data_IF_891403704394
#
_entry.id   IF_891403704394
#
_cell.length_a   1.000
_cell.length_b   1.000
_cell.length_c   1.000
_cell.angle_alpha   90.00
_cell.angle_beta   90.00
_cell.angle_gamma   90.00
#
_symmetry.space_group_name_H-M   'P 1'
#
loop_
_entity.id
_entity.type
_entity.pdbx_description
1 polymer ?
#
# COMPACT_ATOMS: atom_id res chain seq x y z
N UNK A 1 -31.43 13.20 29.29
CA UNK A 1 -30.63 14.39 29.23
C UNK A 1 -29.36 13.88 28.80
N UNK A 2 -28.63 13.16 30.28
CA UNK A 2 -26.96 12.83 29.78
C UNK A 2 -26.60 11.96 28.63
N UNK A 3 -27.38 11.48 28.04
CA UNK A 3 -27.02 10.88 26.39
C UNK A 3 -26.44 11.68 25.50
N UNK A 4 -27.45 13.27 25.61
CA UNK A 4 -26.80 13.79 24.15
C UNK A 4 -25.68 14.43 24.80
N UNK A 5 -25.39 14.81 26.13
CA UNK A 5 -24.41 15.35 26.78
C UNK A 5 -22.93 14.66 26.56
N UNK A 6 -23.30 13.08 26.64
CA UNK A 6 -21.70 12.23 26.28
C UNK A 6 -21.59 12.61 24.67
N UNK A 7 -22.61 12.43 23.91
CA UNK A 7 -22.44 12.45 22.46
C UNK A 7 -21.62 13.70 22.18
N UNK A 8 -22.06 14.72 22.37
CA UNK A 8 -21.82 16.44 22.13
C UNK A 8 -20.44 16.55 22.54
N UNK A 9 -20.04 15.95 23.88
CA UNK A 9 -18.49 16.33 24.44
C UNK A 9 -17.64 15.15 23.52
N UNK A 10 -17.71 14.26 22.92
CA UNK A 10 -16.77 13.20 22.24
C UNK A 10 -16.71 13.58 21.31
N UNK A 11 -17.46 14.17 20.62
CA UNK A 11 -17.58 14.84 19.10
C UNK A 11 -16.61 16.16 18.94
N UNK A 12 -16.79 16.99 20.24
CA UNK A 12 -15.68 17.84 20.17
C UNK A 12 -14.33 17.76 21.00
N UNK A 13 -14.03 16.80 21.40
CA UNK A 13 -12.55 16.19 22.04
C UNK A 13 -12.11 15.34 20.34
N UNK A 14 -13.35 14.88 20.10
CA UNK A 14 -12.10 14.29 18.44
C UNK A 14 -12.14 15.25 17.43
N UNK A 15 -13.07 16.05 17.35
CA UNK A 15 -12.46 17.48 16.60
C UNK A 15 -11.32 18.37 17.43
N UNK A 16 -11.09 18.33 18.51
CA UNK A 16 -9.75 18.71 18.88
C UNK A 16 -8.60 18.24 18.84
N UNK A 17 -8.46 16.80 18.96
CA UNK A 17 -7.29 15.56 18.90
C UNK A 17 -6.94 15.99 17.24
N UNK A 18 -7.76 16.12 16.40
CA UNK A 18 -7.79 16.38 14.76
C UNK A 18 -7.13 17.12 14.44
N UNK A 19 -7.55 18.28 14.95
CA UNK A 19 -7.06 19.85 14.82
C UNK A 19 -5.73 19.89 15.39
N UNK A 20 -5.18 19.43 16.62
CA UNK A 20 -4.37 19.70 17.18
C UNK A 20 -3.00 18.75 16.49
N UNK A 21 -3.55 17.02 15.71
CA UNK A 21 -2.59 16.30 15.01
C UNK A 21 -2.46 17.37 12.90
N UNK A 22 -3.08 18.21 13.39
CA UNK A 22 -2.84 18.75 11.23
C UNK A 22 -2.01 19.71 12.41
N UNK A 23 -2.27 20.78 12.99
CA UNK A 23 -1.54 21.95 13.77
C UNK A 23 0.13 20.85 14.06
N UNK A 24 0.14 19.97 14.36
CA UNK A 24 1.60 19.42 14.91
C UNK A 24 2.18 19.41 13.57
N UNK A 25 1.57 18.86 12.78
CA UNK A 25 2.10 18.41 11.06
C UNK A 25 2.17 19.32 10.10
N UNK A 26 1.27 20.71 10.48
CA UNK A 26 2.08 21.35 9.24
C UNK A 26 3.05 22.37 10.57
N UNK A 27 3.43 22.53 11.25
CA UNK A 27 4.29 22.80 12.31
C UNK A 27 6.05 22.19 12.16
N UNK A 28 5.35 20.66 11.71
CA UNK A 28 6.29 20.01 11.42
C UNK A 28 7.17 20.01 9.90
N UNK A 29 6.39 20.08 9.56
CA UNK A 29 6.99 20.52 7.94
C UNK A 29 7.06 21.60 7.66
N UNK A 30 6.54 22.96 8.11
CA UNK A 30 7.71 23.76 8.37
C UNK A 30 8.76 23.86 8.35
N UNK A 31 9.17 23.09 9.88
CA UNK A 31 10.45 22.96 10.45
C UNK A 31 11.31 22.34 9.54
N UNK A 32 11.01 21.20 8.53
CA UNK A 32 12.00 20.16 7.77
C UNK A 32 12.20 20.93 6.84
N UNK A 33 11.12 21.82 5.96
CA UNK A 33 11.38 22.51 5.12
C UNK A 33 12.65 23.96 4.88
N UNK A 34 11.92 24.39 6.12
CA UNK A 34 12.95 25.25 6.74
C UNK A 34 15.01 25.03 6.87
N UNK A 35 14.47 23.69 7.26
CA UNK A 35 16.19 23.33 7.86
C UNK A 35 16.84 23.02 5.93
N UNK A 36 16.19 22.05 5.55
CA UNK A 36 16.35 22.09 3.85
C UNK A 36 17.11 23.62 3.80
N UNK A 37 16.26 24.66 3.43
CA UNK A 37 16.45 25.66 2.76
C UNK A 37 17.89 26.42 3.20
N UNK A 38 17.75 26.80 4.66
CA UNK A 38 18.93 27.13 5.78
C UNK A 38 19.87 26.67 5.76
N UNK A 39 20.32 25.23 5.81
CA UNK A 39 21.38 24.96 4.78
C UNK A 39 22.03 24.64 3.81
N UNK A 40 21.31 25.58 2.87
CA UNK A 40 21.63 25.84 1.63
C UNK A 40 22.05 24.61 0.51
N UNK A 41 21.56 23.36 1.02
CA UNK A 41 21.76 22.55 -0.18
C UNK A 41 20.42 21.95 -0.41
N UNK A 42 20.10 21.25 -1.18
CA UNK A 42 18.72 21.13 -2.03
C UNK A 42 18.23 19.66 -1.04
N UNK A 43 19.41 19.18 -0.20
CA UNK A 43 18.96 17.91 0.99
C UNK A 43 18.37 18.00 2.12
N UNK A 44 17.13 17.16 2.52
CA UNK A 44 16.98 17.60 3.54
C UNK A 44 17.33 16.66 4.91
N UNK A 45 17.11 17.12 6.17
CA UNK A 45 18.15 16.67 7.45
C UNK A 45 18.59 15.48 7.19
N UNK A 46 19.65 14.47 7.67
CA UNK A 46 19.68 13.18 7.36
C UNK A 46 18.95 12.07 8.25
N UNK A 47 18.59 12.30 9.46
CA UNK A 47 17.97 11.62 10.58
C UNK A 47 16.70 12.66 11.44
N UNK A 48 16.28 11.66 12.37
CA UNK A 48 15.47 12.01 13.27
C UNK A 48 16.39 13.06 14.41
N UNK A 49 17.42 13.26 14.49
CA UNK A 49 18.29 13.63 15.39
C UNK A 49 18.41 15.07 15.05
N UNK A 50 19.12 14.66 13.86
CA UNK A 50 19.12 16.62 13.04
C UNK A 50 18.07 17.24 12.94
N UNK A 51 16.75 16.81 12.28
CA UNK A 51 15.54 17.39 12.61
C UNK A 51 15.36 17.67 13.90
N UNK A 52 15.26 17.29 14.90
CA UNK A 52 15.19 17.54 16.48
C UNK A 52 15.73 18.46 16.85
N UNK A 53 16.80 18.78 16.35
CA UNK A 53 17.89 19.71 16.42
C UNK A 53 17.69 21.11 15.56
N UNK A 54 16.82 20.75 14.50
CA UNK A 54 16.36 21.89 13.59
C UNK A 54 14.99 22.40 14.38
N UNK A 55 14.66 21.67 15.74
CA UNK A 55 13.36 21.91 16.42
C UNK A 55 11.97 21.56 16.01
N UNK A 56 12.58 20.10 15.73
CA UNK A 56 11.21 19.30 15.28
C UNK A 56 10.89 18.78 16.97
N UNK A 57 9.28 18.69 17.03
CA UNK A 57 9.22 18.15 18.33
C UNK A 57 9.43 16.46 18.91
N UNK A 58 10.03 16.03 19.94
CA UNK A 58 10.18 14.89 19.98
C UNK A 58 9.29 13.61 19.62
N UNK A 59 7.71 14.06 20.03
CA UNK A 59 6.47 13.54 19.89
C UNK A 59 6.57 13.24 18.50
N UNK A 60 6.97 13.36 17.53
CA UNK A 60 6.87 13.78 15.46
C UNK A 60 7.83 12.63 15.29
N UNK A 61 7.72 11.26 14.71
CA UNK A 61 8.57 10.90 13.89
C UNK A 61 9.51 11.54 12.85
N UNK A 62 9.96 11.42 12.31
CA UNK A 62 10.38 11.68 10.82
C UNK A 62 12.09 10.93 10.72
N UNK A 63 11.80 10.52 9.23
CA UNK A 63 12.31 9.65 8.41
C UNK A 63 12.72 10.52 7.02
N UNK A 64 14.30 10.49 6.62
CA UNK A 64 14.83 11.06 5.41
C UNK A 64 15.14 10.10 4.26
N UNK A 65 14.79 9.88 3.26
CA UNK A 65 14.82 8.57 2.48
C UNK A 65 14.93 9.02 0.99
N UNK A 66 15.79 8.81 0.29
CA UNK A 66 15.38 8.83 -1.20
C UNK A 66 14.38 8.41 -1.68
N UNK A 67 13.79 6.88 -1.55
CA UNK A 67 12.87 6.24 -1.25
C UNK A 67 11.95 7.21 -0.84
N UNK A 68 11.37 7.96 0.08
CA UNK A 68 10.15 9.12 0.18
C UNK A 68 10.07 9.89 -1.06
N UNK A 69 11.00 10.47 -1.62
CA UNK A 69 11.05 11.90 -2.68
C UNK A 69 11.92 12.51 -1.61
N UNK A 70 12.24 12.11 -0.44
CA UNK A 70 12.67 13.37 0.33
C UNK A 70 12.28 13.02 2.01
N UNK A 71 11.27 13.64 2.78
CA UNK A 71 11.30 13.27 3.86
C UNK A 71 9.94 12.62 4.03
N UNK A 72 9.53 11.79 5.50
CA UNK A 72 8.12 12.27 5.95
C UNK A 72 8.04 12.50 7.18
N UNK A 73 7.00 12.89 8.06
CA UNK A 73 7.35 13.19 9.19
C UNK A 73 5.75 12.94 9.78
N UNK A 74 5.71 12.03 10.82
CA UNK A 74 4.14 11.53 11.49
C UNK A 74 3.89 11.84 12.87
N UNK A 75 2.52 11.62 13.40
CA UNK A 75 2.62 11.34 14.77
C UNK A 75 1.15 10.64 14.74
N UNK A 76 1.30 10.47 15.81
CA UNK A 76 -0.05 8.98 16.11
C UNK A 76 -0.49 10.25 17.58
N UNK A 77 -2.01 10.03 17.58
CA UNK A 77 -2.75 10.13 18.89
C UNK A 77 -3.66 9.05 19.21
N UNK A 78 -3.94 8.27 20.03
CA UNK A 78 -5.11 7.45 20.34
C UNK A 78 -4.70 6.06 19.12
N UNK A 79 -5.70 6.16 18.04
CA UNK A 79 -5.37 5.63 16.87
C UNK A 79 -5.44 6.43 15.59
N UNK A 80 -5.39 7.75 15.67
CA UNK A 80 -4.94 8.40 14.15
C UNK A 80 -3.98 8.70 14.22
N UNK A 81 -3.45 8.26 13.18
CA UNK A 81 -2.23 8.80 12.59
C UNK A 81 -2.51 9.79 11.43
N UNK A 82 -1.39 10.77 11.76
CA UNK A 82 -1.47 12.02 10.69
C UNK A 82 0.21 12.28 9.97
N UNK A 83 0.56 12.18 8.85
CA UNK A 83 1.81 12.62 8.29
C UNK A 83 1.59 13.14 7.28
N UNK A 84 3.00 13.85 7.01
CA UNK A 84 2.91 14.97 5.61
C UNK A 84 4.65 14.14 4.91
N UNK A 85 4.68 14.51 3.64
CA UNK A 85 5.51 14.11 2.88
C UNK A 85 6.39 14.95 2.33
N UNK A 86 7.33 14.74 1.53
CA UNK A 86 7.91 15.70 0.31
C UNK A 86 7.02 16.37 -0.49
N UNK A 87 6.29 14.71 -1.03
CA UNK A 87 5.44 15.27 -2.35
C UNK A 87 3.91 15.97 -2.04
N UNK A 88 3.60 15.14 -0.82
CA UNK A 88 2.67 15.34 -0.08
C UNK A 88 2.47 16.31 1.15
N UNK A 89 2.92 17.68 1.51
CA UNK A 89 3.27 18.68 2.07
C UNK A 89 1.95 18.56 3.13
N UNK A 90 0.43 18.77 2.96
CA UNK A 90 -0.59 18.78 3.59
C UNK A 90 -0.95 17.65 4.71
N UNK A 91 -1.10 17.75 6.03
CA UNK A 91 -1.27 16.96 6.61
C UNK A 91 -2.69 16.11 6.37
N UNK A 92 -2.36 14.61 6.67
CA UNK A 92 -3.15 13.85 6.22
C UNK A 92 -2.92 12.27 6.95
N UNK A 93 -4.29 11.78 6.49
CA UNK A 93 -4.52 10.30 7.85
C UNK A 93 -3.58 9.96 6.71
N UNK A 94 -2.79 8.34 7.73
CA UNK A 94 -1.96 8.16 6.93
C UNK A 94 -0.96 6.85 7.85
N UNK A 95 -0.08 5.72 7.43
CA UNK A 95 0.17 4.35 7.82
C UNK A 95 1.28 5.17 8.97
N UNK A 96 1.72 6.32 8.70
CA UNK A 96 3.26 7.40 9.40
C UNK A 96 3.97 7.10 8.41
N UNK A 97 5.73 6.98 8.91
CA UNK A 97 6.66 7.02 8.26
C UNK A 97 7.18 5.75 8.17
N UNK A 98 6.47 4.72 8.40
CA UNK A 98 6.92 3.71 7.99
C UNK A 98 5.81 2.86 7.58
N UNK A 99 6.31 1.81 6.41
CA UNK A 99 4.98 1.44 5.75
C UNK A 99 5.26 0.12 5.83
N UNK A 100 3.99 -0.66 6.13
CA UNK A 100 3.97 -1.75 6.32
C UNK A 100 3.66 -2.20 5.12
N UNK A 101 4.28 -3.38 4.40
CA UNK A 101 3.16 -4.24 3.03
C UNK A 101 2.42 -5.17 4.42
N UNK A 102 1.02 -5.39 4.04
CA UNK A 102 0.28 -5.97 4.54
C UNK A 102 0.15 -7.12 3.60
N UNK A 103 0.51 -7.70 2.55
CA UNK A 103 0.88 -9.02 2.14
C UNK A 103 1.80 -10.30 2.06
N UNK A 104 1.69 -10.83 2.58
CA UNK A 104 3.39 -11.80 3.17
C UNK A 104 3.61 -12.29 1.38
N UNK A 105 4.56 -12.62 1.25
CA UNK A 105 5.25 -13.07 0.26
C UNK A 105 5.29 -12.40 -1.07
N UNK A 106 5.41 -11.17 -1.25
CA UNK A 106 5.20 -10.21 -2.00
C UNK A 106 6.05 -10.64 -3.37
N UNK A 107 6.64 -10.86 -3.85
CA UNK A 107 7.94 -11.28 -4.69
C UNK A 107 7.67 -12.86 -4.91
N UNK A 108 6.39 -13.74 -4.67
CA UNK A 108 6.53 -14.80 -4.11
C UNK A 108 7.71 -15.58 -4.82
N UNK A 109 9.15 -16.15 -3.89
CA UNK A 109 10.18 -16.08 -4.12
C UNK A 109 9.80 -17.68 -3.48
N UNK A 110 8.89 -17.68 -2.44
CA UNK A 110 9.00 -19.30 -1.94
C UNK A 110 8.11 -20.16 -2.41
N UNK A 111 6.44 -19.64 -2.44
CA UNK A 111 5.48 -20.58 -3.10
C UNK A 111 4.56 -19.42 -3.42
N UNK A 112 3.39 -20.21 -4.00
CA UNK A 112 2.08 -19.18 -4.53
C UNK A 112 0.96 -19.42 -3.62
N UNK A 113 1.80 -19.45 -1.97
CA UNK A 113 0.83 -19.56 -0.82
C UNK A 113 -0.20 -18.33 -1.07
N UNK A 114 -1.25 -18.30 -0.58
CA UNK A 114 -2.10 -17.04 -0.61
C UNK A 114 -2.57 -16.42 -1.92
N UNK A 115 -2.18 -17.19 -2.90
CA UNK A 115 -3.15 -17.60 -3.82
C UNK A 115 -3.52 -18.55 -4.58
N UNK A 116 -5.43 -18.05 -4.85
CA UNK A 116 -6.05 -18.84 -4.85
C UNK A 116 -6.55 -18.73 -6.48
N UNK A 117 -6.42 -20.05 -7.69
CA UNK A 117 -7.43 -19.97 -8.46
C UNK A 117 -8.90 -19.90 -8.52
N UNK A 118 -9.61 -18.99 -9.17
CA UNK A 118 -11.07 -19.28 -9.57
C UNK A 118 -11.26 -19.72 -11.02
N UNK A 119 -12.22 -19.92 -11.33
CA UNK A 119 -13.35 -20.15 -12.29
C UNK A 119 -12.22 -20.67 -13.59
N UNK A 120 -11.81 -22.24 -13.37
CA UNK A 120 -10.63 -22.82 -14.01
C UNK A 120 -9.60 -22.05 -14.18
N UNK A 121 -8.86 -20.67 -13.76
CA UNK A 121 -7.94 -20.28 -13.67
C UNK A 121 -6.44 -21.42 -13.18
N UNK A 122 -5.48 -21.41 -13.60
CA UNK A 122 -4.43 -21.90 -12.76
C UNK A 122 -3.39 -20.61 -12.33
N UNK A 123 -2.87 -20.87 -11.20
CA UNK A 123 -2.19 -20.30 -10.44
C UNK A 123 -0.94 -20.70 -10.08
N UNK A 124 0.36 -20.40 -10.26
CA UNK A 124 1.51 -21.06 -10.07
C UNK A 124 3.14 -20.07 -10.08
N UNK A 125 3.69 -20.62 -9.30
CA UNK A 125 4.65 -20.39 -8.68
C UNK A 125 5.95 -20.88 -10.18
N UNK A 126 6.01 -19.30 -10.93
CA UNK A 126 6.99 -20.11 -11.92
C UNK A 126 8.67 -18.98 -11.84
N UNK A 127 9.40 -19.66 -12.08
CA UNK A 127 11.37 -19.11 -12.04
C UNK A 127 10.97 -18.45 -13.74
N UNK A 128 10.23 -18.63 -14.58
CA UNK A 128 10.69 -18.35 -16.12
C UNK A 128 10.69 -17.00 -16.17
N UNK A 129 10.07 -16.05 -15.58
CA UNK A 129 9.65 -14.61 -15.43
C UNK A 129 10.01 -13.99 -13.52
N UNK A 130 10.16 -12.88 -13.47
CA UNK A 130 10.31 -11.81 -12.35
C UNK A 130 10.36 -10.95 -12.69
N UNK A 131 10.23 -9.85 -12.51
CA UNK A 131 10.05 -8.51 -12.14
C UNK A 131 11.41 -8.05 -10.89
N UNK A 132 11.35 -9.01 -9.67
CA UNK A 132 12.26 -8.81 -8.82
C UNK A 132 12.59 -10.11 -8.26
N UNK A 133 14.11 -10.56 -7.52
CA UNK A 133 14.07 -11.94 -7.26
C UNK A 133 14.46 -13.13 -8.41
N UNK A 134 14.00 -14.18 -7.92
CA UNK A 134 14.00 -15.32 -8.97
C UNK A 134 12.52 -16.05 -9.39
N UNK A 135 11.96 -15.37 -8.78
CA UNK A 135 9.88 -15.92 -9.04
C UNK A 135 9.10 -14.74 -9.41
N UNK A 136 8.00 -15.16 -10.08
CA UNK A 136 6.42 -14.57 -10.35
C UNK A 136 5.71 -15.71 -9.92
N UNK A 137 4.20 -15.19 -9.94
CA UNK A 137 3.31 -15.96 -9.95
C UNK A 137 2.36 -15.84 -11.58
N UNK A 138 2.01 -17.02 -12.12
CA UNK A 138 2.02 -17.16 -13.81
C UNK A 138 0.60 -17.47 -13.12
N UNK A 139 -0.76 -16.85 -13.99
CA UNK A 139 -2.00 -16.72 -13.93
C UNK A 139 -2.24 -17.35 -15.97
N UNK A 140 -2.76 -18.81 -15.52
CA UNK A 140 -3.22 -18.82 -16.75
C UNK A 140 -4.97 -19.22 -16.29
N UNK A 141 -5.60 -18.51 -17.68
CA UNK A 141 -6.95 -18.37 -18.08
C UNK A 141 -7.01 -19.32 -19.43
N UNK A 142 -7.58 -20.47 -19.21
CA UNK A 142 -7.89 -21.62 -20.25
C UNK A 142 -8.93 -22.07 -20.95
N UNK A 143 -9.78 -20.36 -20.38
CA UNK A 143 -11.24 -20.83 -21.45
C UNK A 143 -12.09 -19.62 -21.51
N UNK A 144 -13.20 -19.90 -22.32
CA UNK A 144 -14.22 -18.79 -22.78
C UNK A 144 -14.93 -17.97 -21.70
N UNK A 145 -14.98 -18.27 -20.55
CA UNK A 145 -15.59 -17.70 -19.34
C UNK A 145 -14.46 -17.08 -18.50
N UNK A 146 -14.75 -15.61 -18.45
CA UNK A 146 -13.78 -14.94 -17.87
C UNK A 146 -13.05 -15.63 -16.13
N UNK A 147 -12.23 -16.14 -16.42
CA UNK A 147 -11.48 -16.88 -15.18
C UNK A 147 -10.41 -15.97 -14.33
N UNK A 148 -10.43 -16.19 -12.95
CA UNK A 148 -10.14 -15.30 -11.75
C UNK A 148 -8.92 -15.71 -10.95
N UNK A 149 -7.66 -15.21 -10.77
CA UNK A 149 -6.94 -15.29 -9.78
C UNK A 149 -6.98 -14.29 -8.38
N UNK A 150 -7.43 -14.84 -7.61
CA UNK A 150 -7.14 -13.80 -6.48
C UNK A 150 -6.02 -14.07 -4.94
N UNK A 151 -5.39 -12.94 -4.95
CA UNK A 151 -4.66 -13.25 -3.86
C UNK A 151 -5.49 -12.66 -2.57
N UNK A 152 -5.46 -13.09 -1.15
CA UNK A 152 -6.47 -13.17 -0.19
C UNK A 152 -5.03 -12.19 1.34
N UNK A 153 -5.28 -11.20 1.28
CA UNK A 153 -4.67 -10.43 2.46
C UNK A 153 -5.13 -10.49 3.97
N UNK A 154 -4.76 -10.87 4.93
CA UNK A 154 -5.65 -11.26 6.46
C UNK A 154 -5.24 -9.84 7.20
N UNK A 155 -6.54 -9.00 6.55
CA UNK A 155 -6.15 -7.53 7.37
C UNK A 155 -7.90 -7.22 7.82
N UNK A 156 -7.76 -6.82 9.31
CA UNK A 156 -9.20 -6.15 9.23
C UNK A 156 -9.36 -4.67 8.36
N UNK A 157 -10.22 -4.62 7.27
CA UNK A 157 -10.50 -3.64 7.07
C UNK A 157 -10.92 -2.87 7.87
N UNK A 158 -10.94 -0.80 7.57
CA UNK A 158 -11.39 -0.04 8.50
C UNK A 158 -12.60 0.36 7.60
N UNK A 159 -13.87 0.91 7.80
CA UNK A 159 -14.61 1.63 6.89
C UNK A 159 -14.20 3.00 6.75
N UNK A 160 -13.58 3.63 5.88
CA UNK A 160 -13.67 5.07 5.14
C UNK A 160 -11.75 4.94 5.51
N UNK A 161 -10.71 3.80 5.26
CA UNK A 161 -9.91 4.02 5.42
C UNK A 161 -9.67 3.59 3.61
N UNK A 162 -8.44 4.45 3.08
CA UNK A 162 -8.00 4.33 1.88
C UNK A 162 -6.62 3.26 1.93
N UNK A 163 -7.01 2.20 1.29
CA UNK A 163 -5.66 1.05 1.24
C UNK A 163 -5.11 1.16 -0.91
N UNK A 164 -4.29 0.80 -0.93
CA UNK A 164 -3.13 1.45 -1.86
C UNK A 164 -2.60 -0.16 -2.23
N UNK A 165 -2.71 -0.78 -3.54
CA UNK A 165 -2.49 -1.93 -3.47
C UNK A 165 -1.49 -1.89 -4.81
N UNK A 166 -0.28 -2.21 -5.09
CA UNK A 166 0.34 -2.15 -6.24
C UNK A 166 1.06 -3.00 -6.66
N UNK A 167 1.09 -3.47 -7.97
CA UNK A 167 1.67 -4.85 -8.14
C UNK A 167 2.64 -5.02 -9.76
N UNK A 168 3.35 -5.41 -9.74
CA UNK A 168 4.37 -5.80 -11.06
C UNK A 168 3.42 -6.83 -12.29
N UNK A 169 2.80 -6.54 -13.27
CA UNK A 169 2.47 -7.24 -14.25
C UNK A 169 2.95 -7.57 -15.57
N UNK A 170 3.08 -8.35 -16.26
CA UNK A 170 3.00 -8.69 -17.77
C UNK A 170 2.58 -9.64 -18.50
N UNK A 171 2.44 -9.64 -19.45
CA UNK A 171 2.15 -10.84 -20.28
C UNK A 171 3.23 -11.88 -20.58
N UNK A 172 2.70 -13.08 -20.66
CA UNK A 172 3.16 -13.96 -20.58
C UNK A 172 2.72 -14.82 -22.18
N UNK A 173 1.56 -15.31 -22.09
CA UNK A 173 0.67 -15.72 -23.51
C UNK A 173 -0.08 -15.16 -23.62
N UNK A 174 -0.69 -15.12 -24.95
CA UNK A 174 -1.91 -14.16 -25.47
C UNK A 174 -1.75 -12.94 -25.12
N UNK A 175 -2.21 -11.91 -26.29
CA UNK A 175 -2.37 -10.42 -26.52
C UNK A 175 -3.49 -9.87 -25.71
N UNK A 176 -3.87 -9.93 -24.46
CA UNK A 176 -5.21 -9.71 -23.67
C UNK A 176 -5.31 -8.55 -22.65
N UNK A 177 -6.12 -7.91 -22.40
CA UNK A 177 -6.97 -7.28 -21.04
C UNK A 177 -6.83 -7.92 -20.20
N UNK A 178 -6.74 -7.43 -19.05
CA UNK A 178 -7.03 -7.93 -17.77
C UNK A 178 -7.43 -7.00 -16.64
N UNK A 179 -8.70 -7.33 -16.09
CA UNK A 179 -9.41 -6.86 -15.31
C UNK A 179 -8.64 -7.12 -14.27
N UNK A 180 -8.03 -6.09 -13.29
CA UNK A 180 -7.55 -5.96 -11.57
C UNK A 180 -8.15 -5.60 -10.94
N UNK A 181 -8.79 -6.54 -9.73
CA UNK A 181 -9.58 -5.25 -8.88
C UNK A 181 -9.09 -5.15 -7.34
N UNK A 182 -9.25 -4.83 -6.75
CA UNK A 182 -8.96 -4.72 -5.25
C UNK A 182 -11.02 -4.16 -4.32
N UNK A 183 -10.72 -5.12 -3.39
CA UNK A 183 -12.42 -5.27 -2.92
C UNK A 183 -12.23 -5.46 -1.49
N UNK A 184 -12.96 -5.34 -0.92
CA UNK A 184 -13.33 -6.28 0.59
C UNK A 184 -13.69 -7.34 0.37
N UNK A 185 -13.27 -8.26 1.09
CA UNK A 185 -13.52 -10.24 1.26
C UNK A 185 -14.61 -9.99 2.32
N UNK A 186 -15.32 -10.65 1.93
CA UNK A 186 -17.10 -10.44 2.60
C UNK A 186 -16.80 -12.55 3.01
N UNK A 187 -17.63 -12.26 4.11
CA UNK A 187 -18.27 -13.89 4.85
C UNK A 187 -18.90 -14.12 3.49
N UNK A 188 -19.30 -15.61 3.68
CA UNK A 188 -20.08 -16.03 2.71
C UNK A 188 -21.21 -16.20 2.99
N UNK A 189 -22.19 -15.37 1.83
CA UNK A 189 -23.74 -14.92 1.72
C UNK A 189 -24.02 -13.38 2.13
N UNK A 190 -22.85 -12.67 2.04
CA UNK A 190 -23.36 -11.17 2.10
C UNK A 190 -22.70 -10.21 1.09
N UNK A 191 -23.11 -9.31 0.18
CA UNK A 191 -22.42 -8.16 -0.30
C UNK A 191 -21.56 -7.31 -0.10
N UNK A 192 -20.70 -7.05 -0.15
CA UNK A 192 -20.42 -5.86 -0.54
C UNK A 192 -19.79 -5.19 -1.90
N UNK A 193 -20.36 -4.52 -2.57
CA UNK A 193 -19.95 -3.90 -3.97
C UNK A 193 -19.00 -3.02 -3.67
N UNK A 194 -18.34 -3.29 -3.05
CA UNK A 194 -16.91 -2.17 -2.74
C UNK A 194 -15.56 -3.16 -3.16
N UNK A 195 -15.61 -2.24 -4.59
CA UNK A 195 -14.23 -2.63 -5.64
C UNK A 195 -14.16 -1.60 -6.01
N UNK A 196 -12.83 -1.42 -6.18
CA UNK A 196 -11.97 -0.64 -7.38
C UNK A 196 -11.35 -1.36 -8.25
N UNK A 197 -11.65 -0.79 -9.71
CA UNK A 197 -10.74 -1.97 -10.52
C UNK A 197 -10.15 -1.18 -11.97
N UNK A 198 -9.42 -1.99 -12.53
CA UNK A 198 -8.55 -1.10 -13.50
C UNK A 198 -8.72 -1.82 -14.78
N UNK A 199 -8.97 -1.65 -16.10
CA UNK A 199 -8.16 -2.53 -17.24
C UNK A 199 -7.31 -2.63 -17.67
N UNK A 200 -6.67 -3.27 -17.80
CA UNK A 200 -4.80 -3.38 -17.99
C UNK A 200 -4.87 -4.05 -19.19
N UNK A 201 -3.85 -3.82 -20.29
CA UNK A 201 -3.10 -4.46 -21.09
C UNK A 201 -1.80 -4.27 -21.36
N UNK A 202 -1.23 -5.81 -20.70
CA UNK A 202 -0.30 -5.83 -20.14
C UNK A 202 0.87 -5.93 -21.08
N UNK A 203 2.41 -5.67 -21.68
CA UNK A 203 2.90 -5.96 -22.62
C UNK A 203 4.29 -7.19 -21.73
N UNK A 204 5.05 -7.25 -22.71
CA UNK A 204 5.92 -8.36 -22.70
C UNK A 204 7.16 -8.25 -21.22
N UNK A 205 7.00 -7.03 -20.88
CA UNK A 205 7.87 -6.14 -19.99
C UNK A 205 6.74 -5.99 -18.54
N UNK A 206 7.44 -6.38 -17.26
CA UNK A 206 7.09 -5.91 -16.31
C UNK A 206 6.43 -4.58 -16.02
N UNK A 207 5.18 -4.23 -15.91
CA UNK A 207 4.31 -2.96 -15.84
C UNK A 207 4.30 -2.72 -14.81
N UNK A 208 4.32 -1.74 -13.04
CA UNK A 208 3.47 -1.05 -12.05
C UNK A 208 2.25 -1.08 -12.46
N UNK A 209 1.32 -1.54 -12.18
CA UNK A 209 -0.12 -0.55 -11.71
C UNK A 209 -0.50 -0.54 -10.41
N UNK A 210 -1.28 0.34 -10.01
CA UNK A 210 -1.72 0.85 -8.52
C UNK A 210 -2.85 1.46 -8.96
N UNK A 211 -4.04 0.51 -7.68
CA UNK A 211 -5.17 0.45 -7.14
C UNK A 211 -5.53 0.95 -5.94
N UNK A 212 -6.08 2.24 -5.85
CA UNK A 212 -6.83 2.77 -5.00
C UNK A 212 -8.09 2.19 -4.02
N UNK A 213 -8.68 1.88 -3.22
CA UNK A 213 -9.54 1.47 -2.64
C UNK A 213 -9.45 1.80 -1.25
N UNK A 214 -11.31 2.19 -0.96
CA UNK A 214 -11.55 2.91 0.13
C UNK A 214 -12.58 2.06 0.52
N UNK A 215 -12.24 1.05 1.54
CA UNK A 215 -13.24 0.09 2.71
C UNK A 215 -14.42 1.08 3.12
N UNK A 216 -15.53 0.54 2.35
CA UNK A 216 -17.12 1.29 2.66
C UNK A 216 -17.19 0.12 3.76
N UNK A 217 -16.91 -1.00 3.98
CA UNK A 217 -17.34 -1.95 4.88
C UNK A 217 -16.31 -2.57 5.79
N UNK A 218 -16.24 -2.78 7.25
CA UNK A 218 -15.55 -4.19 7.49
C UNK A 218 -15.32 -5.09 7.37
N UNK A 219 -14.35 -5.87 7.03
CA UNK A 219 -14.26 -7.27 6.90
C UNK A 219 -12.51 -8.12 7.56
N UNK A 220 -12.82 -9.09 7.48
CA UNK A 220 -11.06 -9.79 7.74
C UNK A 220 -10.28 -9.75 6.69
N UNK A 221 -10.62 -9.79 5.72
CA UNK A 221 -9.83 -9.64 4.55
C UNK A 221 -9.64 -9.01 2.92
N UNK A 222 -9.28 -8.41 2.72
CA UNK A 222 -8.57 -7.46 1.55
C UNK A 222 -8.10 -8.65 0.48
N UNK A 223 -9.32 -8.47 -0.42
CA UNK A 223 -9.04 -8.78 -2.00
C UNK A 223 -8.12 -8.34 -2.95
N UNK A 224 -7.36 -8.79 -3.91
CA UNK A 224 -6.73 -8.67 -4.73
C UNK A 224 -7.32 -9.60 -6.02
N UNK A 225 -7.82 -9.19 -6.66
CA UNK A 225 -8.78 -10.13 -8.01
C UNK A 225 -7.14 -9.89 -9.39
N UNK A 226 -7.28 -10.82 -9.92
CA UNK A 226 -7.18 -10.43 -11.64
C UNK A 226 -7.43 -11.27 -12.10
N UNK A 227 -8.64 -11.02 -13.45
CA UNK A 227 -9.30 -11.43 -13.84
C UNK A 227 -9.34 -11.64 -15.94
N UNK A 228 -8.98 -12.53 -16.21
CA UNK A 228 -9.07 -12.64 -17.61
C UNK A 228 -10.28 -12.45 -18.92
N UNK A 229 -10.10 -11.56 -19.57
CA UNK A 229 -11.07 -11.48 -20.50
C UNK A 229 -11.17 -12.38 -21.77
N UNK A 230 -10.05 -12.86 -22.63
CA UNK A 230 -9.92 -13.67 -23.14
C UNK A 230 -9.59 -15.23 -22.77
N UNK A 231 -9.50 -16.04 -23.77
CA UNK A 231 -9.43 -17.40 -23.74
C UNK A 231 -8.32 -17.43 -23.86
N UNK A 232 -7.09 -18.43 -23.17
CA UNK A 232 -6.28 -19.41 -23.59
C UNK A 232 -4.82 -17.93 -23.21
N UNK A 233 -5.27 -16.61 -22.26
CA UNK A 233 -3.89 -16.14 -22.05
C UNK A 233 -3.06 -16.20 -21.06
N UNK A 234 -2.45 -15.45 -20.29
CA UNK A 234 -1.56 -15.97 -19.33
C UNK A 234 -0.91 -14.36 -18.99
N UNK A 235 -0.94 -14.54 -17.64
CA UNK A 235 0.23 -12.99 -17.54
C UNK A 235 0.89 -13.19 -15.98
N UNK A 236 2.06 -12.81 -16.10
CA UNK A 236 2.78 -13.05 -15.05
C UNK A 236 2.67 -11.73 -14.12
N UNK A 237 2.30 -12.19 -12.33
CA UNK A 237 2.81 -10.88 -11.71
C UNK A 237 3.71 -10.85 -10.52
N UNK A 238 4.22 -10.03 -9.70
CA UNK A 238 5.11 -9.80 -9.25
C UNK A 238 5.11 -8.58 -8.38
N UNK A 239 6.46 -8.91 -7.32
CA UNK A 239 6.06 -7.40 -6.54
C UNK A 239 4.83 -6.98 -5.99
N UNK A 240 3.71 -7.76 -5.42
CA UNK A 240 2.62 -7.29 -5.17
C UNK A 240 3.14 -6.45 -3.74
N UNK A 241 2.50 -5.36 -3.58
CA UNK A 241 2.08 -4.51 -2.17
C UNK A 241 1.09 -4.12 -2.09
N UNK A 242 0.67 -3.73 -0.77
CA UNK A 242 -0.69 -3.52 -0.41
C UNK A 242 -0.58 -2.68 0.77
N UNK A 243 -0.71 -1.59 1.22
CA UNK A 243 -0.60 -0.71 2.37
C UNK A 243 -1.71 -0.01 2.44
N UNK A 244 -1.95 0.80 3.58
CA UNK A 244 -2.98 1.53 4.29
C UNK A 244 -2.53 3.19 3.99
N UNK A 245 -3.51 4.47 3.94
CA UNK A 245 -3.33 5.17 3.58
C UNK A 245 -3.35 5.90 2.16
N UNK A 246 -3.17 7.06 1.85
CA UNK A 246 -3.23 8.01 0.48
C UNK A 246 -2.34 8.20 -0.17
N UNK A 247 -1.02 7.70 0.75
CA UNK A 247 0.59 7.88 0.20
C UNK A 247 1.44 6.63 -0.52
N UNK A 248 1.20 5.47 -0.09
CA UNK A 248 1.84 4.56 -0.28
C UNK A 248 3.07 5.03 -2.04
N UNK A 249 1.69 5.52 -3.05
CA UNK A 249 2.62 5.79 -4.30
C UNK A 249 3.53 7.30 -4.05
N UNK A 250 3.46 8.04 -2.93
CA UNK A 250 4.54 8.95 -3.08
C UNK A 250 6.14 8.41 -2.40
N UNK A 251 5.62 7.30 -2.04
CA UNK A 251 6.84 6.45 -1.38
C UNK A 251 7.39 5.27 -2.83
N UNK A 252 8.85 5.52 -3.20
CA UNK A 252 9.34 5.41 -4.00
C UNK A 252 8.49 3.47 -3.76
N UNK A 253 8.78 2.93 -5.27
CA UNK A 253 8.57 1.28 -5.32
C UNK A 253 9.89 0.58 -4.22
N UNK A 254 9.22 -0.28 -3.74
CA UNK A 254 10.52 -0.57 -2.75
C UNK A 254 11.70 -1.26 -3.45
N UNK A 255 11.36 -1.44 -4.75
CA UNK A 255 12.62 -2.14 -5.82
C UNK A 255 14.01 -0.62 -5.77
N UNK A 256 13.39 0.74 -5.49
CA UNK A 256 13.91 1.92 -5.08
C UNK A 256 14.17 2.61 -4.19
N UNK A 257 13.54 1.89 -3.00
CA UNK A 257 13.84 2.40 -1.69
C UNK A 257 13.72 1.21 -0.54
N UNK A 258 14.67 0.15 -0.63
CA UNK A 258 13.92 -1.23 0.41
C UNK A 258 13.75 -0.30 2.29
N UNK A 259 14.67 0.29 2.06
CA UNK A 259 14.94 0.79 4.06
C UNK A 259 13.94 1.18 4.61
N UNK A 260 12.48 1.74 3.54
CA UNK A 260 11.37 2.57 4.22
C UNK A 260 10.22 1.16 4.87
N UNK A 261 10.82 0.14 4.22
CA UNK A 261 9.68 -0.79 4.31
C UNK A 261 9.79 -1.57 5.34
N UNK A 262 8.52 -1.97 6.03
CA UNK A 262 8.65 -3.60 6.86
C UNK A 262 7.49 -4.17 6.84
N UNK A 263 6.97 -5.43 7.30
CA UNK A 263 6.55 -6.13 6.86
C UNK A 263 5.54 -6.59 8.03
N UNK A 264 3.99 -6.67 7.65
CA UNK A 264 2.97 -7.07 8.78
C UNK A 264 3.53 -8.59 9.40
N UNK A 265 4.30 -9.48 8.93
CA UNK A 265 4.29 -10.76 9.42
C UNK A 265 5.88 -11.15 8.91
N UNK A 266 6.21 -11.99 9.49
CA UNK A 266 7.73 -12.33 9.03
C UNK A 266 7.78 -12.98 7.73
N UNK A 267 8.60 -12.34 6.52
CA UNK A 267 8.58 -12.48 5.24
C UNK A 267 9.38 -14.04 4.97
N UNK A 268 8.17 -14.86 4.28
CA UNK A 268 8.28 -16.26 4.24
C UNK A 268 9.46 -16.17 2.83
N UNK A 269 9.40 -15.26 2.29
CA UNK A 269 10.23 -15.08 1.03
C UNK A 269 11.66 -14.73 1.20
N UNK A 270 12.29 -15.56 0.51
CA UNK A 270 13.36 -15.00 0.21
C UNK A 270 14.26 -13.50 -0.34
N UNK A 271 13.41 -13.11 -0.52
CA UNK A 271 13.10 -11.89 -1.13
C UNK A 271 13.29 -10.85 -0.02
N UNK A 272 14.93 -10.05 0.13
CA UNK A 272 15.08 -9.23 1.70
C UNK A 272 14.13 -8.21 1.81
N UNK A 273 13.36 -7.99 1.89
CA UNK A 273 12.09 -7.03 0.91
C UNK A 273 12.72 -7.19 -0.45
N UNK A 274 12.02 -5.98 -1.59
CA UNK A 274 12.48 -6.22 -2.39
C UNK A 274 13.86 -5.44 -2.62
N UNK A 275 14.84 -5.99 -2.41
CA UNK A 275 16.40 -5.37 -2.40
C UNK A 275 16.46 -4.74 -3.34
N UNK A 276 17.28 -3.69 -3.52
CA UNK A 276 17.74 -3.12 -4.15
C UNK A 276 18.75 -1.62 -3.29
#
# INVERSE_FOLDING_TARGET
MAALVIVAYNGIQGRATTAGLQADMNAAVKIVENARTTAGTSAYVANQAAAQAAGLNSSVTYVNGTGLGGFCVSKTTGTTTYMATATNKAPHTGPGCTLINLISNPGIEASAVGWTAAANSTVVRSVTFAANGAASLVITHPNVTAGNAYGTIPITTVVGTRYEVSFAIRSHTGSATVNASVRNGSAVGTIPADSSSQSITPNSSFQRYIIDFTAESTTTNLVVDITGTTSGQAVAIDSVMATVGENAGAYADPQTAPGVWTWSTTDPSTSTGPAF
#
